data_IF_515689636096
#
_entry.id   IF_515689636096
#
_cell.length_a   1.000
_cell.length_b   1.000
_cell.length_c   1.000
_cell.angle_alpha   90.00
_cell.angle_beta   90.00
_cell.angle_gamma   90.00
#
_symmetry.space_group_name_H-M   'P 1'
#
loop_
_entity.id
_entity.type
_entity.pdbx_description
1 polymer ?
#
# COMPACT_ATOMS: atom_id res chain seq x y z
N UNK A 1 -67.41 -50.29 -42.48
CA UNK A 1 -67.38 -49.12 -41.43
C UNK A 1 -66.72 -48.41 -41.28
N UNK A 2 -67.12 -47.11 -42.16
CA UNK A 2 -65.78 -45.54 -42.22
C UNK A 2 -66.08 -44.77 -41.15
N UNK A 3 -64.65 -44.43 -40.50
CA UNK A 3 -64.08 -43.60 -39.54
C UNK A 3 -63.83 -42.26 -40.49
N UNK A 4 -64.95 -41.19 -40.00
CA UNK A 4 -64.47 -39.73 -40.79
C UNK A 4 -63.13 -39.48 -39.78
N UNK A 5 -62.47 -38.07 -39.82
CA UNK A 5 -61.08 -37.75 -39.13
C UNK A 5 -61.98 -36.56 -38.97
N UNK A 6 -61.74 -36.19 -37.81
CA UNK A 6 -62.26 -34.69 -36.60
C UNK A 6 -61.27 -33.91 -37.25
N UNK A 7 -61.70 -32.48 -37.47
CA UNK A 7 -61.24 -31.36 -37.68
C UNK A 7 -60.57 -31.18 -36.80
N UNK A 8 -59.38 -30.35 -36.75
CA UNK A 8 -57.91 -29.93 -35.66
C UNK A 8 -58.44 -28.01 -36.00
N UNK A 9 -59.06 -27.87 -35.20
CA UNK A 9 -59.08 -26.43 -35.00
C UNK A 9 -57.94 -25.62 -34.97
N UNK A 10 -57.44 -24.52 -35.73
CA UNK A 10 -56.21 -24.15 -36.15
C UNK A 10 -56.59 -22.79 -35.32
N UNK A 11 -55.84 -23.10 -33.73
CA UNK A 11 -55.72 -21.41 -32.61
C UNK A 11 -54.68 -20.40 -33.08
N UNK A 12 -55.30 -19.11 -33.14
CA UNK A 12 -54.14 -17.78 -33.52
C UNK A 12 -53.03 -18.26 -32.39
N UNK A 13 -52.19 -18.62 -32.76
CA UNK A 13 -51.35 -17.66 -31.82
C UNK A 13 -51.00 -16.22 -31.00
N UNK A 14 -51.14 -15.83 -29.89
CA UNK A 14 -51.01 -14.08 -30.22
C UNK A 14 -49.33 -13.93 -30.29
N UNK A 15 -49.13 -12.96 -31.37
CA UNK A 15 -48.12 -12.59 -31.01
C UNK A 15 -47.59 -11.23 -30.25
N UNK A 16 -46.42 -11.86 -29.61
CA UNK A 16 -46.84 -11.51 -28.14
C UNK A 16 -45.26 -10.20 -28.74
N UNK A 17 -45.28 -8.66 -28.68
CA UNK A 17 -44.53 -7.75 -29.05
C UNK A 17 -43.34 -7.60 -27.93
N UNK A 18 -42.45 -7.76 -28.56
CA UNK A 18 -41.34 -7.40 -27.63
C UNK A 18 -41.39 -6.40 -26.74
N UNK A 19 -41.34 -6.04 -25.30
CA UNK A 19 -40.95 -5.38 -24.38
C UNK A 19 -40.15 -4.70 -24.73
N UNK A 20 -40.23 -3.01 -25.20
CA UNK A 20 -39.33 -2.22 -25.28
C UNK A 20 -38.28 -2.44 -23.63
N UNK A 21 -37.14 -2.66 -23.91
CA UNK A 21 -36.36 -2.76 -23.23
C UNK A 21 -35.93 -0.79 -22.68
N UNK A 22 -36.82 -0.83 -21.40
CA UNK A 22 -36.38 0.47 -20.88
C UNK A 22 -34.27 0.55 -20.93
N UNK A 23 -34.17 1.34 -21.53
CA UNK A 23 -32.65 1.81 -20.67
C UNK A 23 -32.08 1.48 -19.43
N UNK A 24 -31.91 0.86 -18.87
CA UNK A 24 -31.19 0.95 -17.49
C UNK A 24 -30.52 2.39 -18.24
N UNK A 25 -30.95 3.71 -17.39
CA UNK A 25 -29.94 4.90 -16.80
C UNK A 25 -29.09 4.27 -16.18
N UNK A 26 -27.67 3.94 -15.83
CA UNK A 26 -27.18 3.65 -14.77
C UNK A 26 -27.14 5.34 -14.29
N UNK A 27 -28.00 5.80 -13.24
CA UNK A 27 -27.85 6.65 -12.44
C UNK A 27 -26.24 6.72 -11.92
N UNK A 28 -25.59 7.88 -12.19
CA UNK A 28 -24.06 8.02 -11.63
C UNK A 28 -24.39 7.38 -10.32
N UNK A 29 -23.72 7.09 -10.19
CA UNK A 29 -23.60 6.67 -8.32
C UNK A 29 -23.27 8.09 -7.44
N UNK A 30 -24.22 7.94 -6.58
CA UNK A 30 -24.45 9.66 -6.01
C UNK A 30 -22.82 9.78 -5.58
N UNK A 31 -22.33 10.79 -6.10
CA UNK A 31 -20.73 11.13 -5.62
C UNK A 31 -21.05 11.44 -4.39
N UNK A 32 -19.86 10.78 -3.35
CA UNK A 32 -19.83 11.08 -2.15
C UNK A 32 -19.65 12.50 -1.80
N UNK A 33 -19.90 13.32 -0.31
CA UNK A 33 -19.40 14.58 -0.37
C UNK A 33 -17.62 14.76 -0.53
N UNK A 34 -16.77 14.00 -0.74
CA UNK A 34 -15.38 13.82 -0.74
C UNK A 34 -14.89 12.91 -2.04
N UNK A 35 -15.54 12.87 -3.16
CA UNK A 35 -15.21 11.89 -3.73
C UNK A 35 -15.67 12.59 -5.00
N UNK A 36 -14.78 12.36 -6.51
CA UNK A 36 -15.04 13.17 -7.65
C UNK A 36 -13.80 13.79 -8.13
N UNK A 37 -14.16 13.99 -9.40
CA UNK A 37 -13.18 14.76 -9.76
C UNK A 37 -13.41 16.25 -9.63
N UNK A 38 -12.73 17.40 -9.23
CA UNK A 38 -12.91 18.58 -8.78
C UNK A 38 -12.00 19.33 -10.44
N UNK A 39 -13.11 19.74 -11.15
CA UNK A 39 -12.60 20.16 -12.76
C UNK A 39 -11.60 21.75 -12.56
N UNK A 40 -11.13 22.28 -11.44
CA UNK A 40 -10.57 23.01 -11.54
C UNK A 40 -8.99 22.57 -11.03
N UNK A 41 -8.93 20.81 -10.89
CA UNK A 41 -7.52 21.06 -10.40
C UNK A 41 -7.13 19.56 -11.32
N UNK A 42 -6.15 20.41 -12.08
CA UNK A 42 -5.74 19.21 -13.35
C UNK A 42 -4.54 18.87 -13.05
N UNK A 43 -4.39 17.66 -12.89
CA UNK A 43 -2.99 16.89 -12.92
C UNK A 43 -1.66 17.38 -13.74
N UNK A 44 -1.11 17.98 -12.61
CA UNK A 44 -0.06 18.47 -13.52
C UNK A 44 1.32 17.49 -14.15
N UNK A 45 1.79 18.53 -14.88
CA UNK A 45 2.73 17.89 -15.77
C UNK A 45 3.57 16.91 -15.07
N UNK A 46 4.12 17.25 -14.14
CA UNK A 46 5.72 17.00 -13.41
C UNK A 46 5.47 15.04 -12.75
N UNK A 47 3.57 14.76 -12.87
CA UNK A 47 2.94 13.78 -12.22
C UNK A 47 2.53 12.61 -13.07
N UNK A 48 3.20 13.13 -14.72
CA UNK A 48 3.51 12.28 -15.62
C UNK A 48 4.33 11.20 -15.89
N UNK A 49 4.17 9.82 -15.87
CA UNK A 49 5.01 8.69 -15.85
C UNK A 49 4.85 7.88 -16.98
N UNK A 50 5.82 7.33 -17.71
CA UNK A 50 6.18 6.28 -18.77
C UNK A 50 5.45 4.92 -18.56
N UNK A 51 4.73 4.87 -19.44
CA UNK A 51 4.06 3.13 -19.18
C UNK A 51 5.44 2.44 -19.27
N UNK A 52 5.12 1.40 -18.32
CA UNK A 52 6.24 0.01 -17.61
C UNK A 52 6.48 -0.35 -18.72
N UNK A 53 7.89 -0.72 -18.98
CA UNK A 53 8.81 -1.41 -19.88
C UNK A 53 9.96 -1.74 -19.32
N UNK A 54 10.39 -3.15 -20.09
CA UNK A 54 12.25 -3.32 -19.75
C UNK A 54 12.33 -4.50 -19.54
N UNK A 55 13.41 -5.46 -19.42
CA UNK A 55 13.49 -6.77 -19.87
C UNK A 55 13.22 -7.43 -18.21
N UNK A 56 14.28 -6.72 -16.90
CA UNK A 56 14.11 -6.95 -15.43
C UNK A 56 12.34 -6.22 -15.06
N UNK A 57 11.89 -5.66 -15.78
CA UNK A 57 10.28 -5.73 -15.43
C UNK A 57 9.39 -6.75 -15.63
N UNK A 58 10.07 -7.39 -16.95
CA UNK A 58 8.92 -8.60 -17.58
C UNK A 58 9.45 -9.67 -16.60
N UNK A 59 11.07 -9.97 -16.38
CA UNK A 59 10.91 -10.79 -15.29
C UNK A 59 10.68 -10.97 -14.22
N UNK A 60 10.50 -10.14 -13.57
CA UNK A 60 10.00 -9.98 -12.20
C UNK A 60 8.32 -9.80 -12.23
N UNK A 61 7.75 -9.88 -13.15
CA UNK A 61 6.61 -9.76 -13.54
C UNK A 61 5.74 -11.20 -13.94
N UNK A 62 6.93 -11.96 -15.06
CA UNK A 62 6.59 -13.16 -14.84
C UNK A 62 6.91 -14.38 -14.02
N UNK A 63 7.73 -14.35 -12.55
CA UNK A 63 8.26 -15.00 -11.73
C UNK A 63 6.89 -14.84 -10.77
N UNK A 64 6.41 -13.36 -10.36
CA UNK A 64 5.62 -12.89 -9.70
C UNK A 64 4.08 -14.16 -9.86
N UNK A 65 4.05 -14.02 -11.33
CA UNK A 65 2.55 -14.85 -11.62
C UNK A 65 2.91 -16.23 -11.88
N UNK A 66 4.00 -16.91 -12.08
CA UNK A 66 4.29 -18.33 -12.06
C UNK A 66 4.10 -18.99 -10.20
N UNK A 67 4.44 -18.10 -9.51
CA UNK A 67 4.60 -17.97 -7.77
C UNK A 67 3.17 -17.57 -7.46
N UNK A 68 2.06 -17.04 -7.72
CA UNK A 68 0.90 -16.46 -7.80
C UNK A 68 1.20 -15.55 -6.27
N UNK A 69 2.09 -14.39 -6.55
CA UNK A 69 2.48 -13.95 -5.55
C UNK A 69 2.10 -12.62 -5.94
N UNK A 70 1.59 -11.69 -4.99
CA UNK A 70 1.21 -9.99 -5.16
C UNK A 70 1.75 -9.22 -4.85
N UNK A 71 1.86 -8.01 -5.88
CA UNK A 71 2.63 -6.72 -5.46
C UNK A 71 1.65 -5.71 -5.22
N UNK A 72 1.94 -4.72 -4.02
CA UNK A 72 1.18 -4.08 -3.76
C UNK A 72 1.82 -2.36 -5.09
N UNK A 73 2.35 -2.70 -6.09
CA UNK A 73 3.18 -2.15 -7.07
C UNK A 73 2.04 -1.76 -8.38
N UNK A 74 1.45 -3.03 -8.32
CA UNK A 74 0.08 -3.41 -9.28
C UNK A 74 -1.06 -3.35 -8.67
N UNK A 75 -1.25 -3.40 -7.41
CA UNK A 75 -2.53 -4.10 -6.81
C UNK A 75 -3.33 -2.25 -6.75
N UNK A 76 -1.93 -1.21 -6.13
CA UNK A 76 -2.53 -0.14 -6.34
C UNK A 76 -1.66 1.20 -7.11
N UNK A 77 -1.72 0.37 -8.24
CA UNK A 77 -1.24 1.06 -9.55
C UNK A 77 -0.40 1.82 -9.81
N UNK A 78 0.71 1.54 -9.08
CA UNK A 78 1.95 2.43 -9.03
C UNK A 78 2.57 3.08 -10.13
N UNK A 79 2.42 4.54 -10.15
CA UNK A 79 3.52 4.93 -11.30
C UNK A 79 4.44 4.22 -11.72
N UNK A 80 5.42 4.53 -10.61
CA UNK A 80 6.99 4.09 -10.40
C UNK A 80 7.29 2.71 -10.62
N UNK A 81 6.26 1.99 -11.01
CA UNK A 81 6.43 0.51 -11.19
C UNK A 81 7.55 0.07 -12.30
N UNK A 82 7.43 0.58 -13.30
CA UNK A 82 8.72 0.81 -14.44
C UNK A 82 9.67 0.90 -14.08
N UNK A 83 10.43 2.57 -12.95
CA UNK A 83 11.74 2.63 -13.12
C UNK A 83 11.75 1.72 -11.85
N UNK A 84 10.88 1.40 -10.59
CA UNK A 84 11.62 0.51 -9.25
C UNK A 84 11.72 -0.87 -9.65
N UNK A 85 10.66 -1.39 -10.65
CA UNK A 85 11.33 -3.35 -10.85
C UNK A 85 12.75 -2.88 -11.91
N UNK A 86 12.96 -2.19 -12.90
CA UNK A 86 14.50 -2.09 -13.72
C UNK A 86 15.19 -1.62 -12.99
N UNK A 87 15.25 -1.27 -11.61
CA UNK A 87 16.09 -0.48 -10.58
C UNK A 87 16.83 0.65 -11.12
N UNK A 88 16.18 1.81 -12.29
CA UNK A 88 16.51 3.11 -11.36
C UNK A 88 18.04 3.60 -12.00
N UNK A 89 18.12 4.68 -11.93
CA UNK A 89 19.72 5.28 -12.14
C UNK A 89 20.70 4.37 -11.18
N UNK A 90 20.18 3.95 -9.99
CA UNK A 90 21.65 3.33 -9.34
C UNK A 90 21.33 1.65 -9.55
N UNK A 91 20.54 0.68 -10.21
CA UNK A 91 20.47 -0.46 -10.58
C UNK A 91 19.92 -1.39 -9.35
N UNK A 92 19.65 -0.71 -8.56
CA UNK A 92 18.73 -0.94 -7.53
C UNK A 92 17.12 -2.02 -8.25
N UNK A 93 17.20 -3.02 -8.15
CA UNK A 93 15.80 -3.48 -8.26
C UNK A 93 14.91 -3.19 -6.79
N UNK A 94 13.86 -2.52 -6.50
CA UNK A 94 12.74 -2.52 -5.51
C UNK A 94 11.39 -3.03 -5.76
N UNK A 95 10.83 -4.63 -5.32
CA UNK A 95 9.88 -4.64 -5.24
C UNK A 95 9.10 -4.60 -4.30
N UNK A 96 7.90 -4.41 -3.79
CA UNK A 96 7.21 -4.37 -2.50
C UNK A 96 6.30 -5.40 -3.17
N UNK A 97 6.30 -6.39 -1.76
CA UNK A 97 5.85 -8.06 -2.15
C UNK A 97 4.16 -7.49 -1.20
N UNK A 98 3.16 -7.91 -1.45
CA UNK A 98 1.64 -8.14 -0.60
C UNK A 98 1.59 -9.56 -0.37
N UNK A 99 1.73 -9.89 1.43
CA UNK A 99 1.92 -10.58 2.03
C UNK A 99 -0.04 -11.06 2.56
N UNK A 100 -0.23 -12.50 2.96
CA UNK A 100 -1.57 -11.71 3.50
C UNK A 100 -3.03 -12.34 2.50
N UNK A 101 -2.57 -11.96 1.11
CA UNK A 101 -3.09 -12.08 0.03
C UNK A 101 -3.45 -10.80 -0.47
N UNK A 102 -4.58 -10.54 -1.72
CA UNK A 102 -5.25 -9.37 -2.27
C UNK A 102 -6.06 -8.58 -1.57
N UNK A 103 -6.72 -8.53 -0.76
CA UNK A 103 -8.12 -8.81 -0.24
C UNK A 103 -8.13 -7.82 1.32
N UNK A 104 -7.98 -6.65 1.86
CA UNK A 104 -8.40 -6.17 2.63
C UNK A 104 -9.46 -5.98 3.50
N UNK A 105 -9.30 -6.00 5.23
CA UNK A 105 -10.53 -5.87 5.74
C UNK A 105 -11.23 -4.79 5.82
N UNK A 106 -10.89 -3.75 5.48
CA UNK A 106 -10.68 -2.06 5.87
C UNK A 106 -10.74 -1.60 4.45
N UNK A 107 -11.69 -0.19 4.62
CA UNK A 107 -11.87 0.36 3.45
C UNK A 107 -11.24 2.01 3.64
N UNK A 108 -10.28 2.02 3.42
CA UNK A 108 -9.84 3.41 3.66
C UNK A 108 -10.25 4.12 1.90
N UNK A 109 -10.49 5.51 2.10
CA UNK A 109 -10.81 5.89 0.97
C UNK A 109 -10.14 6.57 -0.18
N UNK A 110 -8.71 6.44 0.15
CA UNK A 110 -7.57 6.49 -0.59
C UNK A 110 -7.07 5.28 -1.53
N UNK A 111 -7.17 4.02 -1.18
CA UNK A 111 -6.77 3.10 -1.52
C UNK A 111 -7.74 2.13 -2.55
N UNK A 112 -6.93 1.75 -3.18
CA UNK A 112 -7.71 0.69 -4.80
C UNK A 112 -7.74 -0.18 -4.44
N UNK A 113 -6.74 -1.15 -3.44
CA UNK A 113 -7.30 -2.43 -2.98
C UNK A 113 -8.59 -3.13 -2.62
N UNK A 114 -8.84 -4.07 -3.15
CA UNK A 114 -9.81 -4.98 -2.81
C UNK A 114 -10.36 -5.17 -1.41
N UNK A 115 -11.77 -5.31 -1.06
CA UNK A 115 -12.02 -4.95 0.38
C UNK A 115 -13.46 -6.05 0.55
N UNK A 116 -13.19 -6.89 1.50
CA UNK A 116 -14.35 -8.00 2.06
C UNK A 116 -14.32 -7.94 3.21
N UNK A 117 -15.28 -8.23 3.89
CA UNK A 117 -15.36 -8.59 5.56
C UNK A 117 -15.02 -9.89 5.38
N UNK A 118 -14.73 -10.91 4.83
CA UNK A 118 -14.61 -12.36 5.09
C UNK A 118 -13.46 -12.73 3.55
N UNK A 119 -12.10 -12.21 3.66
CA UNK A 119 -11.24 -12.03 2.81
C UNK A 119 -11.24 -13.72 2.37
N UNK A 120 -10.46 -14.15 1.61
CA UNK A 120 -9.90 -15.58 1.55
C UNK A 120 -8.81 -15.89 2.82
N UNK A 121 -9.06 -17.14 3.37
CA UNK A 121 -7.50 -17.42 4.22
C UNK A 121 -6.72 -17.24 3.02
N UNK A 122 -5.17 -17.05 4.56
CA UNK A 122 -3.54 -16.88 3.68
C UNK A 122 -3.54 -18.31 3.09
N UNK A 123 -2.47 -18.31 2.50
CA UNK A 123 -2.48 -19.20 1.25
C UNK A 123 -1.03 -19.79 2.52
N UNK A 124 -1.36 -20.81 3.12
CA UNK A 124 0.12 -21.48 4.09
C UNK A 124 1.32 -21.37 3.15
N UNK A 125 1.59 -21.18 2.35
CA UNK A 125 2.51 -21.56 0.85
C UNK A 125 3.34 -20.44 0.68
N UNK A 126 2.56 -19.40 1.07
CA UNK A 126 3.10 -17.97 0.33
C UNK A 126 4.04 -17.54 1.25
N UNK A 127 4.51 -17.73 2.67
CA UNK A 127 5.88 -17.30 3.28
C UNK A 127 7.09 -18.03 2.22
N UNK A 128 7.13 -19.15 2.33
CA UNK A 128 8.35 -19.76 1.16
C UNK A 128 7.79 -19.24 0.01
N UNK A 129 7.19 -19.43 -0.73
CA UNK A 129 7.28 -18.97 -1.79
C UNK A 129 7.38 -17.68 -1.86
N UNK A 130 7.13 -16.29 -1.45
CA UNK A 130 7.71 -15.25 -0.84
C UNK A 130 9.56 -15.39 -0.55
N UNK A 131 9.65 -15.89 0.04
CA UNK A 131 10.87 -16.20 0.45
C UNK A 131 12.00 -16.85 -0.88
N UNK A 132 11.53 -17.71 -1.50
CA UNK A 132 12.51 -18.13 -2.56
C UNK A 132 12.14 -17.59 -3.64
N UNK A 133 10.77 -16.41 -4.51
CA UNK A 133 11.25 -15.82 -5.36
C UNK A 133 12.36 -14.81 -4.97
N UNK A 134 12.07 -13.80 -3.60
CA UNK A 134 12.68 -12.99 -3.36
C UNK A 134 14.48 -13.08 -3.54
N UNK A 135 14.30 -14.13 -3.24
CA UNK A 135 16.01 -14.85 -2.74
C UNK A 135 16.78 -15.02 -4.62
N UNK A 136 15.63 -15.36 -5.27
CA UNK A 136 16.10 -15.34 -6.63
C UNK A 136 16.40 -14.27 -7.47
N UNK A 137 15.69 -13.70 -7.59
CA UNK A 137 15.87 -12.15 -7.64
C UNK A 137 17.38 -11.31 -7.40
N UNK A 138 18.16 -12.09 -6.46
CA UNK A 138 19.53 -11.15 -6.27
C UNK A 138 18.85 -9.92 -5.61
N UNK A 139 17.94 -9.62 -5.26
CA UNK A 139 17.99 -8.21 -4.17
C UNK A 139 18.57 -8.16 -3.06
N UNK A 140 19.27 -6.95 -2.53
CA UNK A 140 19.88 -6.73 -1.47
C UNK A 140 18.91 -6.21 -0.46
N UNK A 141 17.20 -5.60 -0.51
CA UNK A 141 16.37 -4.85 0.30
C UNK A 141 15.18 -5.50 -0.53
N UNK A 142 14.44 -5.55 0.27
CA UNK A 142 12.89 -6.27 -0.39
C UNK A 142 12.37 -5.79 1.02
N UNK A 143 10.98 -5.17 0.47
CA UNK A 143 10.02 -4.17 1.46
C UNK A 143 8.56 -5.67 1.27
N UNK A 144 8.13 -5.31 2.18
CA UNK A 144 7.26 -6.52 2.58
C UNK A 144 6.18 -5.73 2.86
N UNK A 145 4.95 -5.99 2.56
CA UNK A 145 3.69 -5.24 2.52
C UNK A 145 2.13 -6.29 2.88
N UNK A 146 1.23 -5.96 3.56
CA UNK A 146 0.18 -6.39 3.78
C UNK A 146 -0.91 -5.79 3.59
N UNK A 147 -2.20 -6.43 3.21
CA UNK A 147 -3.52 -5.93 3.78
C UNK A 147 -3.87 -6.17 5.20
N UNK A 148 -4.79 -5.01 5.49
CA UNK A 148 -5.35 -5.29 6.90
C UNK A 148 -6.01 -6.79 7.26
N UNK A 149 -6.20 -7.24 7.83
CA UNK A 149 -6.92 -8.60 8.21
C UNK A 149 -7.79 -8.45 9.79
N UNK A 150 -8.32 -7.92 9.59
CA UNK A 150 -9.21 -7.30 11.53
C UNK A 150 -9.81 -9.09 11.44
N UNK A 151 -9.80 -9.97 10.71
CA UNK A 151 -10.58 -11.35 10.23
C UNK A 151 -10.06 -11.97 11.34
N UNK A 152 -8.66 -12.13 11.27
CA UNK A 152 -7.24 -12.50 11.91
C UNK A 152 -7.52 -12.80 13.40
N UNK A 153 -6.97 -13.07 14.27
CA UNK A 153 -6.96 -13.26 15.69
C UNK A 153 -5.44 -12.29 15.81
N UNK A 154 -4.53 -12.63 15.55
CA UNK A 154 -3.06 -11.69 15.51
C UNK A 154 -2.96 -10.61 14.02
N UNK A 155 -4.22 -10.52 13.47
CA UNK A 155 -3.97 -9.82 12.67
C UNK A 155 -3.08 -10.10 11.32
N UNK A 156 -2.74 -11.23 11.08
CA UNK A 156 -1.80 -11.54 10.02
C UNK A 156 -0.43 -11.48 10.51
N UNK A 157 -0.14 -11.47 11.61
CA UNK A 157 1.28 -10.94 12.83
C UNK A 157 2.12 -12.28 12.14
N UNK A 158 1.80 -13.18 12.53
CA UNK A 158 2.28 -14.60 12.51
C UNK A 158 2.75 -15.04 11.47
N UNK A 159 1.84 -14.81 10.16
CA UNK A 159 1.71 -15.25 8.97
C UNK A 159 3.04 -14.11 8.54
N UNK A 160 3.44 -12.83 8.70
CA UNK A 160 4.13 -12.20 8.84
C UNK A 160 5.45 -12.40 8.79
N UNK A 161 5.63 -12.53 10.00
CA UNK A 161 6.90 -13.15 10.66
C UNK A 161 7.04 -14.34 10.07
N UNK A 162 6.59 -14.97 9.95
CA UNK A 162 6.97 -16.58 9.31
C UNK A 162 7.76 -16.29 7.91
N UNK A 163 7.04 -15.05 7.19
CA UNK A 163 7.49 -14.57 5.40
C UNK A 163 8.87 -14.30 5.92
N UNK A 164 8.88 -13.11 6.83
CA UNK A 164 10.39 -12.42 7.13
C UNK A 164 11.33 -13.58 7.82
N UNK A 165 11.17 -14.71 8.44
CA UNK A 165 12.00 -15.96 9.33
C UNK A 165 12.53 -16.29 7.53
N UNK A 166 11.14 -16.96 7.10
CA UNK A 166 11.95 -18.01 5.39
C UNK A 166 12.88 -16.98 4.70
N UNK A 167 12.51 -15.66 4.44
CA UNK A 167 13.35 -15.30 4.11
C UNK A 167 15.22 -14.82 4.24
N UNK A 168 14.90 -14.59 5.53
CA UNK A 168 16.36 -14.43 6.54
C UNK A 168 17.06 -15.78 6.22
N UNK A 169 16.53 -17.05 6.71
CA UNK A 169 17.09 -18.11 6.17
C UNK A 169 17.88 -18.55 4.91
N UNK A 170 17.05 -18.33 4.02
CA UNK A 170 17.26 -18.16 2.74
C UNK A 170 18.25 -17.06 2.38
N UNK A 171 18.58 -16.18 2.80
CA UNK A 171 19.26 -15.23 2.33
C UNK A 171 19.56 -14.07 3.84
N UNK A 172 20.36 -14.41 4.36
CA UNK A 172 20.76 -14.28 5.99
C UNK A 172 21.08 -12.34 5.33
N UNK A 173 21.59 -12.51 4.55
CA UNK A 173 22.20 -11.02 4.41
C UNK A 173 21.02 -9.56 3.85
N UNK A 174 19.99 -10.65 3.38
CA UNK A 174 18.71 -9.76 2.65
C UNK A 174 18.43 -8.50 3.90
N UNK A 175 18.32 -7.10 3.81
CA UNK A 175 17.72 -5.97 4.71
C UNK A 175 16.08 -6.36 4.20
N UNK A 176 15.32 -7.00 5.10
CA UNK A 176 13.68 -6.79 5.22
C UNK A 176 12.95 -5.11 5.71
N UNK A 177 12.45 -4.65 5.04
CA UNK A 177 11.65 -3.61 5.49
C UNK A 177 10.20 -4.13 5.52
N UNK A 178 9.78 -4.44 6.55
CA UNK A 178 8.07 -4.34 7.30
C UNK A 178 7.03 -3.65 7.28
N UNK A 179 6.37 -2.73 5.91
CA UNK A 179 5.36 -2.19 6.04
C UNK A 179 4.16 -2.67 5.99
N UNK A 180 3.37 -2.64 7.49
CA UNK A 180 2.87 -3.13 8.16
C UNK A 180 1.03 -2.45 8.49
N UNK A 181 -0.32 -2.87 8.78
CA UNK A 181 -1.19 -2.61 9.26
C UNK A 181 -0.95 -2.36 10.63
N UNK A 182 -1.61 -1.82 11.36
CA UNK A 182 -1.78 -1.45 13.03
C UNK A 182 -2.39 -2.60 13.63
N UNK A 183 -2.59 -3.67 13.63
CA UNK A 183 -3.19 -4.67 14.02
C UNK A 183 -3.95 -4.56 14.88
N UNK A 184 -4.68 -3.61 14.70
CA UNK A 184 -5.97 -3.22 15.75
C UNK A 184 -5.51 -2.42 17.01
N UNK A 185 -4.20 -1.77 17.08
CA UNK A 185 -3.43 -1.49 17.98
C UNK A 185 -2.72 -2.75 19.27
N UNK A 186 -3.12 -3.83 18.66
CA UNK A 186 -2.18 -4.94 19.26
C UNK A 186 -0.98 -4.87 18.97
N UNK A 187 -0.41 -4.42 20.72
CA UNK A 187 1.37 -4.43 20.41
C UNK A 187 1.46 -6.08 21.04
N UNK A 188 1.22 -6.78 20.92
CA UNK A 188 2.11 -8.22 21.02
C UNK A 188 1.73 -8.92 19.58
N UNK A 189 0.87 -8.39 18.77
CA UNK A 189 1.36 -9.09 17.47
C UNK A 189 2.14 -8.33 16.84
N UNK A 190 2.79 -6.61 17.03
CA UNK A 190 3.68 -6.02 16.55
C UNK A 190 4.78 -6.45 17.27
N UNK A 191 5.28 -6.38 18.33
CA UNK A 191 6.26 -7.93 19.42
C UNK A 191 6.39 -8.70 18.64
N UNK A 192 5.89 -9.50 17.79
CA UNK A 192 5.76 -10.92 17.52
C UNK A 192 6.65 -10.58 15.88
N UNK A 193 6.18 -9.32 15.39
CA UNK A 193 7.00 -9.49 14.28
C UNK A 193 8.10 -8.59 14.42
N UNK A 194 8.58 -7.89 15.35
CA UNK A 194 10.06 -7.57 15.54
C UNK A 194 11.20 -7.95 15.93
N UNK A 195 10.49 -9.58 16.47
CA UNK A 195 11.59 -10.74 16.63
C UNK A 195 11.59 -11.46 15.58
N UNK A 196 11.02 -11.29 14.28
CA UNK A 196 11.02 -12.52 13.17
C UNK A 196 12.35 -12.35 12.51
N UNK A 197 13.36 -11.08 12.28
CA UNK A 197 14.65 -10.51 11.68
C UNK A 197 14.32 -9.70 10.80
N UNK A 198 13.51 -8.44 10.75
CA UNK A 198 13.18 -7.27 10.27
C UNK A 198 14.29 -6.34 10.70
N UNK A 199 14.64 -5.32 9.59
CA UNK A 199 15.27 -4.74 9.97
C UNK A 199 14.74 -3.12 10.00
N UNK A 200 13.87 -3.34 9.23
CA UNK A 200 12.98 -2.07 9.06
C UNK A 200 11.75 -2.07 9.96
N UNK A 201 11.23 -1.07 10.77
CA UNK A 201 9.57 -1.32 11.15
C UNK A 201 8.94 -0.21 10.05
N UNK A 202 8.07 -0.17 9.10
CA UNK A 202 7.48 0.81 8.81
C UNK A 202 5.61 0.63 8.91
N UNK A 203 5.11 1.71 9.60
CA UNK A 203 3.97 1.76 9.49
C UNK A 203 3.52 3.24 8.88
N UNK A 204 2.48 2.92 7.84
CA UNK A 204 1.94 4.73 7.75
C UNK A 204 0.69 5.19 8.45
N UNK A 205 1.50 6.64 8.69
CA UNK A 205 0.07 7.62 9.54
C UNK A 205 -0.87 7.95 8.63
N UNK A 206 -0.21 8.17 6.93
CA UNK A 206 -1.47 7.88 5.69
C UNK A 206 -1.85 9.71 5.72
N UNK A 207 -2.22 10.33 6.58
CA UNK A 207 -2.26 11.84 6.88
C UNK A 207 -2.16 12.27 8.23
N UNK A 208 -2.74 13.92 8.40
CA UNK A 208 -2.93 14.47 9.76
C UNK A 208 -3.92 14.54 10.43
N UNK A 209 -3.74 14.82 11.26
CA UNK A 209 -4.89 14.00 13.10
C UNK A 209 -6.64 14.60 12.15
N UNK A 210 -6.74 15.30 11.79
CA UNK A 210 -7.71 15.95 11.39
C UNK A 210 -8.61 15.23 10.34
N UNK A 211 -8.11 14.94 9.53
CA UNK A 211 -8.08 13.87 8.09
C UNK A 211 -8.42 12.69 8.37
N UNK A 212 -7.55 12.39 9.41
CA UNK A 212 -7.72 10.56 9.51
C UNK A 212 -9.21 9.95 9.46
N UNK A 213 -10.30 10.56 9.94
CA UNK A 213 -12.17 9.89 9.57
C UNK A 213 -12.42 9.74 8.22
N UNK A 214 -11.19 11.14 7.51
CA UNK A 214 -12.38 10.80 6.27
C UNK A 214 -11.15 9.89 5.28
N UNK A 215 -10.24 10.22 6.04
CA UNK A 215 -9.07 9.40 4.88
C UNK A 215 -9.15 7.53 4.48
N UNK A 216 -8.97 7.45 6.26
CA UNK A 216 -8.49 6.17 6.72
C UNK A 216 -9.98 5.22 7.08
N UNK A 217 -9.99 4.38 7.46
CA UNK A 217 -11.27 3.18 7.53
C UNK A 217 -11.45 3.53 9.21
N UNK A 218 -12.34 3.95 9.65
CA UNK A 218 -12.82 4.18 11.11
C UNK A 218 -12.17 3.19 12.28
N UNK A 219 -11.61 1.90 11.94
CA UNK A 219 -10.69 1.25 12.62
C UNK A 219 -9.44 1.53 12.28
N UNK A 220 -8.89 2.87 11.86
CA UNK A 220 -7.41 2.81 12.16
C UNK A 220 -7.38 4.55 12.49
N UNK A 221 -6.56 4.24 13.27
CA UNK A 221 -6.54 5.73 14.15
C UNK A 221 -5.17 6.03 14.36
N UNK A 222 -4.99 8.00 14.89
CA UNK A 222 -4.17 8.53 14.54
C UNK A 222 -3.23 8.38 15.53
N UNK A 223 -3.69 7.84 16.95
CA UNK A 223 -2.99 7.45 18.26
C UNK A 223 -2.62 6.63 18.00
N UNK A 224 -3.27 5.33 17.13
CA UNK A 224 -3.13 3.83 17.64
C UNK A 224 -1.88 3.81 16.75
N UNK A 225 -1.72 4.20 15.51
CA UNK A 225 -0.60 4.81 14.28
C UNK A 225 0.69 5.22 14.94
N UNK A 226 0.74 6.17 15.75
CA UNK A 226 1.80 6.66 16.45
C UNK A 226 1.78 5.49 17.74
N UNK A 227 1.39 4.90 18.36
CA UNK A 227 1.28 4.14 19.69
C UNK A 227 2.34 2.60 18.87
N UNK A 228 1.95 2.43 17.84
CA UNK A 228 2.54 0.84 17.18
C UNK A 228 3.73 1.63 16.69
N UNK A 229 4.06 2.75 16.08
CA UNK A 229 5.55 3.08 15.76
C UNK A 229 6.27 3.15 16.76
N UNK A 230 5.95 4.25 18.21
CA UNK A 230 6.48 3.91 19.49
C UNK A 230 6.78 2.46 19.96
N UNK A 231 6.20 2.15 19.86
CA UNK A 231 6.00 0.18 20.38
C UNK A 231 7.29 -0.57 19.92
N UNK A 232 7.67 -0.44 18.49
CA UNK A 232 8.38 -0.91 17.16
C UNK A 232 9.91 -0.33 17.82
N UNK A 233 9.58 1.36 17.98
CA UNK A 233 10.77 1.97 18.83
C UNK A 233 11.46 1.61 19.73
N UNK A 234 10.71 1.12 20.83
CA UNK A 234 11.21 0.75 22.42
C UNK A 234 10.93 -0.24 22.42
N UNK A 235 10.45 -1.15 21.25
CA UNK A 235 10.78 -2.75 22.24
C UNK A 235 12.10 -3.29 21.38
N UNK A 236 13.05 -2.87 20.47
CA UNK A 236 14.01 -3.40 19.90
C UNK A 236 15.00 -2.18 19.78
N UNK A 237 15.97 -2.36 20.75
CA UNK A 237 17.11 -1.30 20.33
C UNK A 237 17.64 -1.13 19.15
N UNK A 238 17.84 -0.17 18.52
CA UNK A 238 18.27 -0.05 17.36
C UNK A 238 17.26 -0.32 15.83
N UNK A 239 16.01 -0.08 16.43
CA UNK A 239 14.72 -0.68 15.15
C UNK A 239 15.08 0.84 14.68
N UNK A 240 14.80 0.47 13.24
CA UNK A 240 14.70 1.91 12.43
C UNK A 240 13.19 1.94 12.30
N UNK A 241 12.53 2.74 12.35
CA UNK A 241 10.85 3.17 11.98
C UNK A 241 11.01 3.84 11.14
N UNK A 242 10.00 3.78 10.40
CA UNK A 242 9.05 4.53 8.81
C UNK A 242 8.09 5.19 8.96
N UNK A 243 7.88 6.16 8.47
CA UNK A 243 6.19 6.55 8.43
C UNK A 243 6.04 7.29 6.95
N UNK A 244 4.77 7.34 6.60
CA UNK A 244 4.12 7.83 5.41
C UNK A 244 3.39 8.39 5.34
N UNK A 245 2.93 10.12 4.72
CA UNK A 245 1.88 11.24 4.63
C UNK A 245 1.92 11.43 3.09
N UNK A 246 0.55 11.23 2.87
CA UNK A 246 0.06 11.51 1.58
C UNK A 246 -0.22 13.15 1.68
N UNK A 247 0.50 14.05 0.71
CA UNK A 247 -0.05 15.67 0.67
C UNK A 247 -1.26 15.41 -0.47
N UNK A 248 -1.84 16.78 -0.64
CA UNK A 248 -2.58 16.83 -1.58
C UNK A 248 -4.31 16.53 -0.97
N UNK A 249 -4.63 16.30 0.16
CA UNK A 249 -5.73 15.79 0.85
C UNK A 249 -6.75 17.02 1.47
N UNK A 250 -5.79 18.27 1.75
CA UNK A 250 -6.93 19.37 2.11
C UNK A 250 -6.15 19.64 3.63
N UNK A 251 -4.51 19.04 4.01
CA UNK A 251 -4.25 19.54 5.10
C UNK A 251 -3.35 20.64 4.93
N UNK A 252 -3.35 21.52 6.35
CA UNK A 252 -2.59 22.66 6.26
C UNK A 252 -1.19 22.21 6.35
N UNK A 253 -0.36 23.33 6.38
CA UNK A 253 1.07 23.35 6.67
C UNK A 253 1.29 23.40 8.20
N UNK A 254 0.55 24.03 8.82
CA UNK A 254 0.73 23.88 10.58
C UNK A 254 0.18 22.23 10.82
N UNK A 255 -0.72 21.85 11.09
CA UNK A 255 -1.50 20.65 10.63
C UNK A 255 -0.15 19.54 10.14
N UNK A 256 0.61 19.68 9.33
CA UNK A 256 1.79 18.86 8.93
C UNK A 256 2.46 18.83 9.75
N UNK A 257 3.23 20.22 10.20
CA UNK A 257 4.30 20.56 11.17
C UNK A 257 4.42 19.94 12.50
N UNK A 258 2.79 20.02 12.91
CA UNK A 258 2.22 18.76 13.83
C UNK A 258 2.31 17.88 13.70
N UNK A 259 1.98 17.00 12.63
CA UNK A 259 1.95 15.52 12.74
C UNK A 259 3.62 15.01 12.67
N UNK A 260 4.77 15.94 11.75
CA UNK A 260 6.06 16.01 11.58
C UNK A 260 6.87 15.91 13.74
N UNK A 261 6.09 17.12 13.66
CA UNK A 261 6.82 16.95 15.57
C UNK A 261 5.91 15.69 16.43
N UNK A 262 4.85 15.17 16.42
CA UNK A 262 4.39 13.91 17.20
C UNK A 262 5.19 12.48 16.86
N UNK A 263 5.36 13.04 15.51
CA UNK A 263 6.40 11.37 14.85
C UNK A 263 8.13 11.80 15.57
N UNK A 264 8.48 12.91 15.15
CA UNK A 264 9.35 13.29 16.23
C UNK A 264 9.42 12.83 17.63
N UNK A 265 8.57 13.12 18.49
CA UNK A 265 8.52 13.25 19.95
C UNK A 265 8.46 11.55 20.13
N UNK A 266 8.69 10.77 19.27
CA UNK A 266 8.10 9.29 19.52
C UNK A 266 9.58 8.66 18.44
N UNK A 267 10.32 9.34 17.79
CA UNK A 267 12.11 8.66 17.56
C UNK A 267 11.38 8.13 16.73
N UNK A 268 10.65 8.60 15.83
CA UNK A 268 10.75 8.01 14.27
C UNK A 268 11.65 8.13 13.09
N UNK A 269 11.96 7.67 12.80
CA UNK A 269 13.64 7.80 12.20
C UNK A 269 13.01 8.88 10.08
N UNK A 270 12.49 7.74 9.92
CA UNK A 270 12.10 8.30 8.08
C UNK A 270 10.90 8.13 8.12
N UNK A 271 10.96 9.78 7.35
CA UNK A 271 9.39 9.79 7.14
C UNK A 271 9.82 10.42 5.65
N UNK A 272 8.44 9.64 4.70
CA UNK A 272 8.43 9.75 3.46
C UNK A 272 6.96 11.03 3.24
N UNK A 273 7.17 12.10 2.43
CA UNK A 273 6.16 12.66 2.06
C UNK A 273 5.68 12.34 0.26
N UNK A 274 4.70 12.39 -0.34
CA UNK A 274 4.51 11.94 -1.69
C UNK A 274 2.84 12.37 -2.18
N UNK A 275 2.72 12.92 -3.22
CA UNK A 275 1.61 13.23 -3.96
C UNK A 275 0.42 12.35 -3.80
N UNK A 276 -1.05 12.48 -3.14
CA UNK A 276 -2.13 11.85 -3.40
C UNK A 276 -2.33 11.88 -4.54
N UNK A 277 -2.40 10.93 -5.34
CA UNK A 277 -2.92 10.52 -7.05
C UNK A 277 -4.23 9.48 -6.44
N UNK A 278 -5.49 10.34 -7.04
CA UNK A 278 -6.58 9.92 -7.03
C UNK A 278 -7.04 8.52 -7.81
N UNK A 279 -6.97 7.06 -7.61
CA UNK A 279 -6.99 5.63 -7.85
C UNK A 279 -8.24 5.95 -9.27
N UNK A 280 -9.14 6.14 -8.68
CA UNK A 280 -10.49 6.19 -9.34
C UNK A 280 -11.48 7.62 -9.23
N UNK A 281 -12.48 8.08 -9.96
CA UNK A 281 -13.20 8.94 -9.02
C UNK A 281 -14.46 8.77 -7.96
N UNK A 282 -14.54 7.12 -7.48
CA UNK A 282 -14.95 6.74 -6.83
C UNK A 282 -14.13 7.22 -5.23
N UNK A 283 -12.92 7.25 -5.30
CA UNK A 283 -11.86 7.60 -4.13
C UNK A 283 -11.67 9.19 -4.06
N UNK A 284 -11.26 9.56 -2.61
CA UNK A 284 -11.19 11.09 -2.53
C UNK A 284 -10.77 12.06 -3.47
N UNK A 285 -11.00 12.76 -3.51
CA UNK A 285 -10.81 14.04 -4.56
C UNK A 285 -9.61 14.82 -3.77
N UNK A 286 -8.30 15.00 -4.95
CA UNK A 286 -7.23 15.43 -4.74
C UNK A 286 -7.48 16.74 -4.90
N UNK A 287 -7.12 17.78 -3.39
CA UNK A 287 -7.26 19.14 -3.27
C UNK A 287 -6.34 20.15 -3.91
N UNK A 288 -5.34 19.11 -3.80
CA UNK A 288 -4.21 20.37 -3.95
C UNK A 288 -3.25 19.05 -4.93
N UNK A 289 -2.76 19.53 -6.08
CA UNK A 289 -1.30 19.34 -6.86
C UNK A 289 -0.36 19.91 -6.13
N UNK A 290 0.38 19.77 -4.98
CA UNK A 290 1.75 19.78 -4.29
C UNK A 290 2.57 20.17 -5.04
N UNK A 291 3.13 21.47 -5.34
CA UNK A 291 4.33 21.47 -6.09
C UNK A 291 5.51 21.06 -5.59
N UNK A 292 6.74 20.87 -6.53
CA UNK A 292 8.07 20.03 -6.33
C UNK A 292 8.85 21.04 -5.03
N UNK A 293 9.02 21.88 -5.47
CA UNK A 293 9.35 22.98 -4.74
C UNK A 293 8.83 22.87 -2.76
N UNK A 294 8.15 22.71 -3.09
CA UNK A 294 7.21 22.39 -1.76
C UNK A 294 7.50 21.11 -1.25
N UNK A 295 7.66 20.32 -2.35
CA UNK A 295 8.29 19.01 -1.04
C UNK A 295 9.38 19.35 -1.00
N UNK A 296 10.73 20.00 -1.16
CA UNK A 296 12.26 20.39 -1.22
C UNK A 296 11.76 20.84 0.07
N UNK A 297 10.80 21.85 0.22
CA UNK A 297 10.94 22.50 1.42
C UNK A 297 10.71 21.71 2.73
N UNK A 298 9.56 20.76 2.35
CA UNK A 298 9.40 20.08 3.23
C UNK A 298 10.05 19.01 3.65
N UNK A 299 10.97 18.30 2.97
CA UNK A 299 12.40 17.80 3.25
C UNK A 299 13.57 18.30 3.95
N UNK A 300 13.67 19.82 3.70
CA UNK A 300 14.59 20.20 4.61
C UNK A 300 14.30 20.69 5.81
N UNK A 301 12.96 21.22 5.89
CA UNK A 301 12.02 20.76 7.53
C UNK A 301 12.00 19.69 8.01
N UNK A 302 11.83 18.82 7.61
CA UNK A 302 12.02 17.39 8.28
C UNK A 302 13.72 16.73 8.86
N UNK A 303 14.26 17.09 8.03
CA UNK A 303 15.97 16.99 8.33
C UNK A 303 16.35 17.45 9.28
N UNK A 304 15.78 19.17 9.67
CA UNK A 304 15.97 20.04 10.11
C UNK A 304 15.44 19.58 11.85
N UNK A 305 14.12 19.33 11.62
CA UNK A 305 13.82 18.68 13.25
C UNK A 305 13.63 17.54 13.30
N UNK A 306 14.97 16.94 12.67
CA UNK A 306 15.65 15.65 13.33
C UNK A 306 15.61 14.39 12.74
N UNK A 307 14.58 14.45 11.76
CA UNK A 307 14.33 12.89 11.29
C UNK A 307 15.82 12.47 10.46
N UNK A 308 16.35 11.28 9.96
CA UNK A 308 17.31 10.56 10.11
C UNK A 308 17.83 10.59 8.43
N UNK A 309 16.25 10.31 7.81
CA UNK A 309 16.44 10.30 6.27
C UNK A 309 14.28 11.32 6.15
N UNK A 310 14.32 11.64 5.28
CA UNK A 310 13.17 12.45 4.81
C UNK A 310 13.37 12.49 3.22
N UNK A 311 12.56 11.33 2.55
CA UNK A 311 11.99 11.35 1.18
C UNK A 311 10.63 12.17 0.98
N UNK A 312 11.07 13.21 0.50
CA UNK A 312 9.84 14.04 -0.32
C UNK A 312 10.54 14.04 -1.73
N UNK A 313 8.69 14.46 -2.44
CA UNK A 313 8.38 14.33 -3.55
C UNK A 313 7.22 13.63 -4.70
N UNK A 314 6.62 14.54 -5.45
CA UNK A 314 5.29 14.50 -5.89
C UNK A 314 5.19 12.86 -6.23
N UNK A 315 5.95 12.00 -6.29
CA UNK A 315 6.16 10.63 -7.21
C UNK A 315 6.54 9.70 -5.92
N UNK A 316 7.09 10.38 -4.86
CA UNK A 316 7.63 9.43 -3.50
C UNK A 316 6.65 8.16 -3.17
N UNK A 317 6.32 7.25 -2.85
CA UNK A 317 5.77 6.61 -1.87
C UNK A 317 6.53 5.77 -0.99
N UNK A 318 5.40 5.27 0.21
CA UNK A 318 6.12 4.42 1.18
C UNK A 318 7.54 3.80 1.12
N UNK A 319 7.34 3.03 -0.41
CA UNK A 319 8.40 2.16 -0.27
C UNK A 319 9.35 2.83 -1.84
N UNK A 320 8.83 3.85 -2.14
CA UNK A 320 9.88 4.24 -2.87
C UNK A 320 11.33 4.39 -2.50
N UNK A 321 12.24 3.92 -3.51
CA UNK A 321 14.07 3.71 -3.19
C UNK A 321 13.96 3.40 -2.07
N UNK A 322 13.34 2.81 -1.63
CA UNK A 322 13.47 2.17 0.19
C UNK A 322 14.82 1.10 0.22
N UNK A 323 15.28 0.86 -0.61
CA UNK A 323 16.98 -0.07 -1.18
C UNK A 323 17.72 1.11 -1.09
N UNK A 324 17.74 2.70 -1.13
CA UNK A 324 18.95 3.55 -0.81
C UNK A 324 20.13 2.93 -0.13
N UNK A 325 20.97 3.19 -0.88
CA UNK A 325 22.44 3.58 -0.08
C UNK A 325 22.40 3.58 1.59
N UNK A 326 21.88 4.71 1.38
CA UNK A 326 21.37 5.48 2.65
C UNK A 326 20.62 4.76 3.91
N UNK A 327 19.29 4.06 3.62
CA UNK A 327 18.97 2.72 4.41
C UNK A 327 19.97 1.64 5.24
N UNK A 328 20.08 1.39 4.05
CA UNK A 328 21.68 0.30 4.09
C UNK A 328 22.46 0.60 5.48
N UNK A 329 23.24 1.44 5.16
CA UNK A 329 24.02 2.54 5.83
C UNK A 329 23.60 2.83 7.50
N UNK A 330 21.90 2.96 8.02
CA UNK A 330 21.73 3.55 9.19
C UNK A 330 21.66 2.37 9.16
N UNK A 331 20.99 1.10 8.80
CA UNK A 331 20.56 -0.33 9.60
C UNK A 331 22.25 -1.15 10.01
N UNK A 332 23.47 -0.70 9.21
CA UNK A 332 25.04 -1.26 9.15
C UNK A 332 24.96 -0.01 10.81
N UNK A 333 25.53 1.20 10.85
CA UNK A 333 25.76 1.85 11.46
C UNK A 333 24.84 1.58 13.39
N UNK A 334 23.59 1.37 13.03
CA UNK A 334 22.45 0.84 14.57
C UNK A 334 22.95 -0.67 14.47
N UNK A 335 23.48 -1.23 13.65
CA UNK A 335 24.09 -3.22 14.12
C UNK A 335 25.43 -2.91 15.02
N UNK A 336 26.43 -1.90 14.43
CA UNK A 336 27.68 -1.75 14.88
C UNK A 336 27.99 -0.87 15.87
N UNK A 337 26.67 0.03 16.52
CA UNK A 337 26.47 0.59 17.42
C UNK A 337 25.99 -0.33 19.48
N UNK A 338 25.37 -1.28 18.74
CA UNK A 338 25.03 -2.72 19.96
C UNK A 338 26.41 -3.69 20.21
N UNK A 339 27.13 -3.76 19.66
CA UNK A 339 28.85 -4.36 20.02
C UNK A 339 29.49 -3.02 20.80
#
# INVERSE_FOLDING_TARGET
>A
MMIQPSQISRGSIPIVKPATRRGIRCEAAAVGPFTGRDPNVKKAGWLRQKAPQGIKYEEVKGTLSRLNLKTVCEEAQCPNIGECWNGGGDGISTATIMVLGDTCTRGCRFCAVKTSRTPPPPDPMEPINTAMAVASWGVDYIVLTSVDRDDLPDGGSGHFAQTVKALKDLKPDIMVECLTSDFRGDLTAVHTLLHSGLDVFAHNIETVKRLQRIVRDPRAGYEQSLSVLNHAKQSKKGMITKTSIMLGLGESDDELKEAMADLRAIDVDILTLGQYLQPTPLHLTVKEYVTPEKFDFWKEYGESIGFRYVASGPLVRSSYRAGELFVKTMVRESAGAIH
#
